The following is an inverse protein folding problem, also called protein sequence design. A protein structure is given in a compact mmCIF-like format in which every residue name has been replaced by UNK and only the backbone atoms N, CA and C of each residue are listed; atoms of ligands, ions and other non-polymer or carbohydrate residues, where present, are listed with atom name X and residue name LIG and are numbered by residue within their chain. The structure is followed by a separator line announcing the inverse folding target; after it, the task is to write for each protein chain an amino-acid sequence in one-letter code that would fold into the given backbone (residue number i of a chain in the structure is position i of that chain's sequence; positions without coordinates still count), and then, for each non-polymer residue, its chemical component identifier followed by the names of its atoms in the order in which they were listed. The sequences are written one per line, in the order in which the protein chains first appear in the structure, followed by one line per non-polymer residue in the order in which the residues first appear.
data_IF_786244424439
#
_entry.id   IF_786244424439
#
_cell.length_a   1.000
_cell.length_b   1.000
_cell.length_c   1.000
_cell.angle_alpha   90.00
_cell.angle_beta   90.00
_cell.angle_gamma   90.00
#
_symmetry.space_group_name_H-M   'P 1'
#
loop_
_entity.id
_entity.type
_entity.pdbx_description
1 polymer ?
#
# COMPACT_ATOMS: atom_id res chain seq x y z
N UNK A 1 2.56 5.01 -13.94
CA UNK A 1 2.85 4.58 -12.36
C UNK A 1 1.06 4.48 -11.98
N UNK A 2 0.73 3.75 -11.04
CA UNK A 2 -0.68 4.00 -10.17
C UNK A 2 -0.90 5.60 -10.06
N UNK A 3 -2.32 5.58 -10.45
CA UNK A 3 -2.66 7.16 -10.30
C UNK A 3 -4.48 7.48 -10.97
N UNK A 4 -5.15 8.27 -9.99
CA UNK A 4 -5.89 8.16 -10.71
C UNK A 4 -6.63 9.23 -11.82
N UNK A 5 -7.19 8.74 -13.02
CA UNK A 5 -7.34 8.53 -14.34
C UNK A 5 -8.05 10.28 -14.19
N UNK A 6 -8.99 10.22 -13.65
CA UNK A 6 -9.83 11.48 -13.28
C UNK A 6 -10.34 11.57 -12.20
N UNK A 7 -9.90 13.23 -11.47
CA UNK A 7 -10.42 13.69 -10.21
C UNK A 7 -11.42 14.59 -10.30
N UNK A 8 -12.57 14.59 -9.37
CA UNK A 8 -13.14 15.81 -9.05
C UNK A 8 -12.70 17.07 -8.39
N UNK A 9 -11.82 16.79 -7.69
CA UNK A 9 -10.43 17.90 -6.98
C UNK A 9 -9.30 17.70 -7.70
N UNK A 10 -8.61 18.84 -8.02
CA UNK A 10 -7.23 18.71 -8.17
C UNK A 10 -6.36 18.48 -6.75
N UNK A 11 -6.39 18.91 -6.00
CA UNK A 11 -5.76 19.15 -4.56
C UNK A 11 -6.69 18.73 -3.24
N UNK A 12 -6.66 18.15 -1.81
CA UNK A 12 -6.89 17.64 -1.32
C UNK A 12 -6.37 17.98 0.15
N UNK A 13 -7.35 18.22 1.28
CA UNK A 13 -6.69 18.61 2.43
C UNK A 13 -5.92 17.33 2.60
N UNK A 14 -4.44 17.97 3.44
CA UNK A 14 -3.70 16.42 4.02
C UNK A 14 -4.31 15.61 4.82
N UNK A 15 -5.18 16.27 5.90
CA UNK A 15 -6.09 15.50 6.69
C UNK A 15 -5.21 14.74 7.96
N UNK A 16 -5.54 13.77 8.78
CA UNK A 16 -5.07 13.18 9.71
C UNK A 16 -5.23 11.38 9.62
N UNK A 17 -4.52 10.66 9.70
CA UNK A 17 -4.99 9.49 9.68
C UNK A 17 -4.49 8.29 10.92
N UNK A 18 -6.16 8.25 11.61
CA UNK A 18 -6.36 7.66 12.43
C UNK A 18 -7.08 7.14 12.53
N UNK A 19 -6.91 6.02 13.48
CA UNK A 19 -8.05 4.64 14.04
C UNK A 19 -7.49 3.63 13.23
N UNK A 20 -8.65 2.83 12.98
CA UNK A 20 -7.94 1.46 12.60
C UNK A 20 -8.80 1.05 10.91
N UNK A 21 -8.48 -0.12 10.54
CA UNK A 21 -8.66 -0.39 9.06
C UNK A 21 -10.40 -0.56 9.34
N UNK A 22 -11.65 -0.43 8.53
CA UNK A 22 -12.54 -0.61 9.22
C UNK A 22 -13.13 -1.54 7.79
N UNK A 23 -11.96 -1.75 6.78
CA UNK A 23 -12.20 -2.13 5.30
C UNK A 23 -10.99 -2.53 4.80
N UNK A 24 -11.24 -3.48 3.95
CA UNK A 24 -9.97 -4.40 3.03
C UNK A 24 -8.96 -5.09 4.42
N UNK A 25 -9.24 -5.19 5.44
CA UNK A 25 -8.92 -6.03 6.70
C UNK A 25 -9.18 -7.63 6.33
N UNK A 26 -9.78 -7.89 5.43
CA UNK A 26 -10.22 -9.78 5.31
C UNK A 26 -9.63 -10.01 4.42
N UNK A 27 -8.96 -11.41 4.04
CA UNK A 27 -8.59 -11.67 2.41
C UNK A 27 -9.92 -11.88 1.54
N UNK A 28 -9.80 -11.48 0.30
CA UNK A 28 -10.49 -12.07 -0.70
C UNK A 28 -10.60 -12.60 -1.73
N UNK A 29 -9.18 -12.33 -2.27
CA UNK A 29 -8.95 -12.93 -3.23
C UNK A 29 -7.86 -14.32 -3.51
N UNK A 30 -6.93 -13.86 -2.29
CA UNK A 30 -5.52 -14.85 -2.17
C UNK A 30 -5.54 -15.91 -1.10
N UNK A 31 -5.13 -16.27 -0.87
CA UNK A 31 -4.55 -17.52 0.32
C UNK A 31 -3.29 -16.88 0.98
N UNK A 32 -2.60 -16.14 1.10
CA UNK A 32 -1.77 -15.70 2.06
C UNK A 32 -1.62 -14.16 1.61
N UNK A 33 -1.33 -13.30 2.48
CA UNK A 33 -1.30 -12.04 2.21
C UNK A 33 -0.44 -10.89 3.22
N UNK A 34 0.20 -10.02 3.31
CA UNK A 34 0.31 -9.03 4.35
C UNK A 34 -0.55 -7.80 4.71
N UNK A 35 -0.46 -7.73 6.27
CA UNK A 35 -1.19 -6.31 6.26
C UNK A 35 -0.56 -5.34 6.98
N UNK A 36 -0.85 -4.06 6.97
CA UNK A 36 -0.34 -3.13 7.62
C UNK A 36 -0.51 -3.39 9.33
N UNK A 37 0.68 -2.78 10.26
CA UNK A 37 0.84 -2.96 11.81
C UNK A 37 0.32 -1.38 12.06
N UNK A 38 1.62 -1.04 11.36
CA UNK A 38 1.29 0.70 11.78
C UNK A 38 0.06 1.42 10.66
N UNK A 39 -0.18 2.89 11.35
CA UNK A 39 -0.60 3.84 10.38
C UNK A 39 0.50 4.54 9.29
N UNK A 40 0.77 4.76 8.03
CA UNK A 40 1.29 5.33 7.45
C UNK A 40 1.07 6.19 5.75
N UNK A 41 1.36 6.06 4.85
CA UNK A 41 1.17 6.69 3.75
C UNK A 41 1.58 5.61 2.69
N UNK A 42 1.12 5.10 2.18
CA UNK A 42 2.08 4.29 0.33
C UNK A 42 1.70 4.87 -1.02
N UNK A 43 2.68 5.60 -1.74
CA UNK A 43 2.90 5.71 -3.24
C UNK A 43 2.92 5.06 -3.95
N UNK A 44 2.59 5.48 -5.20
CA UNK A 44 3.03 4.47 -6.25
C UNK A 44 3.96 3.88 -6.31
N UNK A 45 5.14 4.66 -6.13
CA UNK A 45 6.43 4.08 -6.62
C UNK A 45 7.27 2.67 -5.05
N UNK A 46 6.68 2.67 -4.55
CA UNK A 46 6.57 2.16 -3.09
C UNK A 46 5.73 0.79 -3.46
N UNK A 47 4.65 0.92 -4.08
CA UNK A 47 3.45 0.00 -4.64
C UNK A 47 4.63 -1.01 -5.72
N UNK A 48 4.69 -0.52 -6.24
CA UNK A 48 5.40 -0.83 -7.90
C UNK A 48 6.83 -1.80 -7.39
N UNK A 49 7.64 -1.25 -6.88
CA UNK A 49 8.77 -1.79 -5.97
C UNK A 49 8.59 -2.94 -5.55
N UNK A 50 7.46 -2.56 -4.28
CA UNK A 50 6.89 -4.42 -3.47
C UNK A 50 6.66 -5.29 -4.61
N UNK A 51 5.64 -4.97 -5.24
CA UNK A 51 5.61 -5.70 -6.63
C UNK A 51 6.33 -6.59 -6.66
N UNK A 52 7.24 -5.66 -7.76
CA UNK A 52 8.57 -6.20 -8.69
C UNK A 52 9.40 -7.26 -7.46
N UNK A 53 9.36 -6.55 -6.32
CA UNK A 53 10.22 -7.33 -5.29
C UNK A 53 9.68 -9.38 -5.32
N UNK A 54 8.36 -9.06 -4.78
CA UNK A 54 7.53 -10.28 -4.83
C UNK A 54 7.65 -10.74 -6.16
N UNK A 55 6.90 -10.75 -6.95
CA UNK A 55 7.18 -11.45 -8.46
C UNK A 55 8.26 -11.40 -9.03
N UNK A 56 9.95 -11.57 -8.61
CA UNK A 56 11.04 -11.86 -8.90
C UNK A 56 11.37 -13.31 -8.35
N UNK A 57 11.22 -13.19 -7.08
CA UNK A 57 11.44 -14.18 -6.39
C UNK A 57 10.30 -15.33 -6.43
N UNK A 58 9.05 -15.05 -6.68
CA UNK A 58 8.38 -16.12 -6.83
C UNK A 58 8.61 -16.66 -8.49
N UNK A 59 9.53 -15.99 -9.49
CA UNK A 59 9.92 -16.17 -10.91
C UNK A 59 8.26 -15.99 -11.64
N UNK A 60 7.61 -14.64 -11.52
CA UNK A 60 6.29 -14.85 -11.98
C UNK A 60 5.40 -15.96 -12.37
N UNK A 61 5.47 -17.39 -11.04
CA UNK A 61 4.28 -18.25 -10.47
C UNK A 61 3.60 -17.57 -9.77
N UNK A 62 2.02 -18.20 -10.09
CA UNK A 62 1.08 -17.57 -8.81
C UNK A 62 0.48 -16.05 -9.82
N UNK A 63 -0.22 -15.98 -8.42
CA UNK A 63 -1.04 -14.63 -9.04
C UNK A 63 -0.81 -13.68 -7.69
N UNK A 64 -0.44 -12.25 -7.80
CA UNK A 64 -0.85 -11.12 -6.77
C UNK A 64 -1.35 -10.49 -6.68
N UNK A 65 -2.55 -9.83 -6.11
CA UNK A 65 -3.55 -9.00 -6.20
C UNK A 65 -3.05 -7.61 -5.04
N UNK A 66 -3.02 -6.86 -5.70
CA UNK A 66 -2.64 -5.41 -5.09
C UNK A 66 -3.79 -4.31 -4.76
N UNK A 67 -4.17 -4.41 -3.07
CA UNK A 67 -5.31 -4.33 -2.76
C UNK A 67 -5.39 -2.84 -2.42
N UNK A 68 -4.36 -2.02 -2.58
CA UNK A 68 -4.21 -0.61 -2.65
C UNK A 68 -4.29 0.49 -3.66
N UNK A 69 -4.93 1.38 -3.82
CA UNK A 69 -4.49 2.47 -4.91
C UNK A 69 -4.22 3.53 -4.51
N UNK A 70 -3.86 4.62 -4.99
CA UNK A 70 -3.24 5.67 -4.15
C UNK A 70 -3.93 6.70 -5.34
N UNK A 71 -5.02 7.43 -4.40
CA UNK A 71 -5.97 8.36 -4.87
C UNK A 71 -6.02 9.45 -4.46
N UNK A 72 -5.11 9.66 -3.43
CA UNK A 72 -4.94 11.19 -2.76
C UNK A 72 -3.62 11.71 -3.15
N UNK A 73 -4.22 12.87 -3.87
CA UNK A 73 -3.25 13.90 -4.17
C UNK A 73 -2.14 14.30 -2.78
N UNK A 74 -1.08 14.47 -2.70
CA UNK A 74 0.17 14.94 -2.11
C UNK A 74 0.52 15.89 -3.14
N UNK A 75 0.38 17.67 -1.72
CA UNK A 75 1.28 18.45 -2.68
C UNK A 75 2.89 19.38 -1.92
N UNK A 76 3.72 19.53 -2.78
CA UNK A 76 5.00 20.23 -2.42
C UNK A 76 5.21 21.10 -2.79
N UNK A 77 6.02 22.40 -2.28
CA UNK A 77 6.38 23.68 -2.77
C UNK A 77 7.73 23.39 -3.32
N UNK A 78 8.41 23.80 -4.30
CA UNK A 78 9.68 24.11 -4.45
C UNK A 78 10.63 24.55 -3.21
N UNK A 79 12.00 23.45 -3.56
CA UNK A 79 12.93 23.61 -2.30
C UNK A 79 12.98 24.99 -1.85
N UNK A 80 13.68 26.42 -2.73
CA UNK A 80 13.45 27.40 -2.00
C UNK A 80 12.69 28.59 -2.11
N UNK A 81 11.21 28.00 -2.30
CA UNK A 81 9.80 29.09 -2.25
C UNK A 81 9.67 29.57 -1.33
N UNK A 82 9.32 30.76 -0.53
CA UNK A 82 9.01 31.59 0.49
C UNK A 82 7.71 31.19 0.42
N UNK A 83 7.27 30.59 1.69
CA UNK A 83 5.99 30.41 2.34
C UNK A 83 5.05 31.65 1.99
N UNK A 84 3.44 30.74 1.88
CA UNK A 84 2.34 32.09 1.30
C UNK A 84 2.24 31.42 0.07
N UNK A 85 1.04 32.53 -0.83
CA UNK A 85 1.07 32.88 -2.26
C UNK A 85 0.10 30.98 -2.74
N UNK A 86 -0.45 30.71 -1.85
CA UNK A 86 -1.45 29.07 -2.19
C UNK A 86 -0.78 28.20 -2.14
N UNK A 87 -1.74 26.88 -2.18
CA UNK A 87 -1.15 25.80 -2.10
C UNK A 87 -0.02 25.05 -3.47
N UNK A 88 0.63 24.57 -2.59
CA UNK A 88 1.77 24.01 -4.23
C UNK A 88 1.39 22.87 -5.01
N UNK A 89 1.93 22.80 -6.14
CA UNK A 89 1.84 21.97 -6.56
C UNK A 89 1.25 20.47 -6.25
N UNK A 90 0.69 19.65 -7.45
CA UNK A 90 0.56 17.75 -6.35
C UNK A 90 1.68 17.21 -6.88
N UNK A 91 2.62 16.97 -6.15
CA UNK A 91 4.13 15.95 -6.44
C UNK A 91 3.51 14.51 -5.92
N UNK A 92 2.70 13.86 -5.55
CA UNK A 92 2.65 12.40 -5.78
C UNK A 92 1.43 12.08 -4.94
N UNK A 93 1.03 10.96 -5.85
CA UNK A 93 -0.48 10.80 -5.15
C UNK A 93 -0.05 9.55 -4.12
N UNK A 94 -0.92 9.11 -3.33
CA UNK A 94 -0.71 8.40 -2.29
C UNK A 94 -1.66 7.61 -1.75
N UNK A 95 -2.07 6.62 -0.84
CA UNK A 95 -2.95 6.06 -0.10
C UNK A 95 -2.62 5.94 1.61
N UNK A 96 -3.33 6.65 2.36
CA UNK A 96 -3.53 6.71 3.39
C UNK A 96 -3.50 5.34 4.14
N UNK A 97 -2.80 4.68 4.77
CA UNK A 97 -3.05 3.35 5.23
C UNK A 97 -3.65 3.23 6.63
N UNK A 98 -3.93 2.27 7.22
CA UNK A 98 -4.52 2.25 8.84
C UNK A 98 -4.16 0.86 9.27
N UNK A 99 -4.14 0.80 10.68
CA UNK A 99 -3.34 -0.61 11.33
C UNK A 99 -4.58 -1.66 10.36
N UNK A 100 -4.27 -2.72 9.96
CA UNK A 100 -5.03 -3.71 10.05
C UNK A 100 -5.34 -3.76 7.99
N UNK A 101 -5.06 -2.80 7.73
CA UNK A 101 -5.54 -2.87 6.28
C UNK A 101 -4.18 -3.78 5.08
N UNK A 102 -5.00 -4.54 4.75
CA UNK A 102 -4.45 -5.87 3.48
C UNK A 102 -3.57 -4.85 2.21
N UNK A 103 -1.92 -4.87 2.31
CA UNK A 103 -1.66 -4.51 1.07
C UNK A 103 -2.01 -5.32 -0.50
N UNK A 104 -1.26 -6.71 -0.20
CA UNK A 104 -0.98 -7.25 -0.92
C UNK A 104 -1.51 -8.78 -0.41
N UNK A 105 -2.31 -9.44 -1.45
CA UNK A 105 -2.51 -11.32 -1.52
C UNK A 105 -1.71 -12.01 -2.34
N UNK A 106 -1.41 -13.00 -1.78
CA UNK A 106 -1.27 -13.73 -3.08
C UNK A 106 -1.37 -15.14 -3.16
N UNK A 107 -1.44 -16.06 -4.21
CA UNK A 107 -1.69 -17.48 -4.41
C UNK A 107 -1.28 -18.08 -5.22
N UNK A 108 -1.67 -19.61 -5.59
CA UNK A 108 -1.08 -19.81 -6.52
C UNK A 108 0.86 -20.39 -6.76
N UNK A 109 1.01 -20.67 -5.05
CA UNK A 109 2.52 -20.62 -4.92
C UNK A 109 2.35 -21.33 -3.59
N UNK A 110 3.58 -22.48 -3.11
CA UNK A 110 3.57 -22.87 -2.07
C UNK A 110 3.61 -21.70 -0.76
N UNK A 111 3.41 -22.01 0.33
CA UNK A 111 3.03 -21.17 1.18
C UNK A 111 4.74 -20.72 2.06
N UNK A 112 5.44 -21.79 2.41
CA UNK A 112 6.52 -20.93 2.34
C UNK A 112 7.57 -19.98 1.33
N UNK A 113 7.33 -20.17 -0.57
CA UNK A 113 7.69 -19.30 -0.88
C UNK A 113 6.51 -17.97 -1.07
N UNK A 114 5.89 -18.23 -0.71
CA UNK A 114 4.64 -16.58 -1.15
C UNK A 114 5.04 -16.01 0.29
N UNK A 115 5.46 -16.96 1.83
CA UNK A 115 5.57 -15.86 2.89
C UNK A 115 7.44 -15.13 2.47
N UNK A 116 8.57 -16.24 1.90
CA UNK A 116 9.57 -15.25 1.67
C UNK A 116 9.33 -14.08 0.52
N UNK A 117 8.52 -14.60 -0.04
CA UNK A 117 8.14 -13.28 -1.46
C UNK A 117 7.72 -12.00 -1.12
N UNK A 118 6.40 -12.14 0.06
CA UNK A 118 5.93 -10.95 0.77
C UNK A 118 6.87 -10.09 1.96
N UNK A 119 7.60 -10.82 2.30
CA UNK A 119 8.59 -10.64 3.64
C UNK A 119 9.71 -9.39 2.74
N UNK A 120 9.95 -9.63 1.46
CA UNK A 120 10.81 -8.78 0.54
C UNK A 120 9.85 -8.28 0.23
N UNK A 121 8.92 -8.18 -0.03
CA UNK A 121 7.78 -6.63 -0.48
C UNK A 121 7.49 -5.90 0.20
N UNK A 122 7.85 -6.34 1.69
CA UNK A 122 7.26 -5.90 3.22
C UNK A 122 8.41 -4.81 3.39
N UNK A 123 9.52 -5.25 3.12
CA UNK A 123 10.85 -4.01 3.10
C UNK A 123 11.24 -3.08 2.31
N UNK A 124 10.18 -2.74 1.19
CA UNK A 124 9.96 -1.83 0.60
C UNK A 124 8.62 -0.86 0.75
N UNK A 125 8.35 -1.08 1.97
CA UNK A 125 7.01 -0.15 2.31
C UNK A 125 7.94 0.45 3.87
N UNK A 126 7.61 1.84 4.13
CA UNK A 126 7.99 2.58 5.08
C UNK A 126 7.11 2.38 6.46
N UNK A 127 6.42 1.06 6.68
CA UNK A 127 5.52 0.84 7.78
C UNK A 127 5.67 -0.14 8.01
N UNK A 128 5.63 -0.90 9.26
CA UNK A 128 5.55 -2.25 9.64
C UNK A 128 4.86 -3.34 9.34
N UNK A 129 4.52 -4.10 8.77
CA UNK A 129 3.91 -5.29 8.10
C UNK A 129 3.67 -6.72 8.49
N UNK A 130 2.85 -7.65 8.33
CA UNK A 130 2.67 -9.51 9.07
C UNK A 130 1.89 -10.02 7.79
N UNK A 131 2.50 -10.98 7.90
CA UNK A 131 2.03 -11.93 7.08
C UNK A 131 0.59 -12.22 7.49
N UNK A 132 -0.27 -12.40 6.81
CA UNK A 132 -1.41 -13.49 7.54
C UNK A 132 -1.98 -14.48 6.50
N UNK A 133 -2.36 -15.44 6.83
CA UNK A 133 -3.17 -16.52 6.53
C UNK A 133 -4.22 -16.61 6.22
N UNK A 134 -5.69 -16.96 5.40
CA UNK A 134 -6.94 -17.41 5.33
C UNK A 134 -7.04 -17.54 6.65
N UNK A 135 -6.68 -18.56 7.50
CA UNK A 135 -6.71 -19.29 8.75
C UNK A 135 -6.88 -18.17 10.10
N UNK A 136 -5.75 -16.81 10.20
CA UNK A 136 -5.85 -15.72 11.05
C UNK A 136 -6.86 -15.02 10.36
N UNK A 137 -6.79 -14.82 9.70
CA UNK A 137 -7.82 -13.60 9.04
C UNK A 137 -8.82 -12.73 9.51
N UNK A 138 -9.02 -13.69 10.58
CA UNK A 138 -10.60 -13.22 11.82
C UNK A 138 -10.39 -11.91 12.49
N UNK A 139 -8.81 -11.71 12.80
CA UNK A 139 -8.11 -10.75 13.82
C UNK A 139 -8.00 -9.52 12.98
N UNK A 140 -8.17 -8.36 13.54
CA UNK A 140 -7.75 -6.88 12.72
C UNK A 140 -6.53 -6.92 12.76
N UNK A 141 -5.99 -7.31 13.93
CA UNK A 141 -4.48 -7.59 14.54
C UNK A 141 -3.38 -8.58 14.13
#
# INVERSE_FOLDING_TARGET
MLMPKRTKYRKVMKGRNRGYARSGYKLAFGDIAFKAVEAGRINSRQIESARISATRHIKRNGKIWIRVFPAKPLTAKPLETRMGKGKGAVDQWVMNIKPGRIIFEMAGVPEELAREALTLAMHKLPFKCKIVTAEMNNEIF
#
